data_IF_777013851170
#
_entry.id   IF_777013851170
#
_cell.length_a   1.000
_cell.length_b   1.000
_cell.length_c   1.000
_cell.angle_alpha   90.00
_cell.angle_beta   90.00
_cell.angle_gamma   90.00
#
_symmetry.space_group_name_H-M   'P 1'
#
loop_
_entity.id
_entity.type
_entity.pdbx_description
1 polymer ?
#
# COMPACT_ATOMS: atom_id res chain seq x y z
N UNK A 1 -10.44 -15.22 6.68
CA UNK A 1 -11.31 -14.64 5.94
C UNK A 1 -11.08 -14.47 4.34
N UNK A 2 -11.90 -15.34 3.61
CA UNK A 2 -11.40 -15.01 1.91
C UNK A 2 -11.84 -13.59 1.72
N UNK A 3 -11.02 -12.97 1.01
CA UNK A 3 -11.32 -11.62 0.00
C UNK A 3 -12.31 -12.30 -0.80
N UNK A 4 -13.75 -11.34 -0.95
CA UNK A 4 -14.45 -11.31 -1.51
C UNK A 4 -14.06 -10.52 -3.00
N UNK A 5 -14.43 -11.14 -4.28
CA UNK A 5 -13.48 -11.09 -5.67
C UNK A 5 -14.31 -10.33 -6.86
N UNK A 6 -15.92 -10.14 -5.68
CA UNK A 6 -16.92 -9.36 -6.37
C UNK A 6 -16.51 -7.84 -6.32
N UNK A 7 -15.76 -6.86 -5.83
CA UNK A 7 -15.57 -5.98 -5.18
C UNK A 7 -14.60 -4.96 -6.56
N UNK A 8 -14.27 -5.51 -7.50
CA UNK A 8 -14.10 -5.47 -8.91
C UNK A 8 -14.20 -3.85 -9.62
N UNK A 9 -15.53 -3.20 -9.28
CA UNK A 9 -15.93 -2.03 -10.26
C UNK A 9 -15.93 -1.25 -9.07
N UNK A 10 -15.71 -1.23 -7.66
CA UNK A 10 -15.98 -0.04 -6.87
C UNK A 10 -14.64 0.89 -6.31
N UNK A 11 -13.37 0.55 -7.15
CA UNK A 11 -11.89 1.47 -7.01
C UNK A 11 -11.85 1.78 -8.12
N UNK A 12 -11.09 2.78 -8.84
CA UNK A 12 -11.12 3.41 -9.74
C UNK A 12 -9.18 3.68 -9.64
N UNK A 13 -8.17 4.06 -9.27
CA UNK A 13 -7.44 3.59 -9.07
C UNK A 13 -6.33 3.22 -7.96
N UNK A 14 -5.20 3.02 -7.91
CA UNK A 14 -4.20 2.72 -6.67
C UNK A 14 -3.34 3.88 -7.00
N UNK A 15 -3.00 4.38 -5.22
CA UNK A 15 -2.40 5.83 -5.28
C UNK A 15 -1.73 5.20 -3.86
N UNK A 16 -0.12 4.94 -4.37
CA UNK A 16 0.93 4.92 -4.04
C UNK A 16 2.12 5.52 -3.35
N UNK A 17 3.04 5.81 -2.66
CA UNK A 17 4.38 6.59 -2.42
C UNK A 17 5.46 5.76 -4.04
N UNK A 18 5.55 7.13 -4.22
CA UNK A 18 6.87 6.43 -4.97
C UNK A 18 8.18 5.99 -4.44
N UNK A 19 8.13 5.02 -3.52
CA UNK A 19 9.28 4.41 -3.24
C UNK A 19 9.47 2.55 -3.61
N UNK A 20 10.14 2.35 -3.91
CA UNK A 20 10.68 1.25 -4.32
C UNK A 20 9.39 0.04 -3.95
N UNK A 21 9.37 -0.22 -2.66
CA UNK A 21 8.44 -1.12 -2.16
C UNK A 21 6.58 -0.73 -2.55
N UNK A 22 6.97 0.38 -2.66
CA UNK A 22 5.14 1.25 -2.67
C UNK A 22 4.74 1.11 -4.29
N UNK A 23 6.19 0.71 -5.55
CA UNK A 23 5.67 0.57 -6.63
C UNK A 23 5.39 -1.05 -6.92
N UNK A 24 6.32 -1.87 -5.88
CA UNK A 24 5.92 -3.09 -6.42
C UNK A 24 4.43 -3.86 -5.57
N UNK A 25 4.50 -3.28 -4.46
CA UNK A 25 3.23 -3.80 -3.76
C UNK A 25 2.09 -3.54 -4.80
N UNK A 26 2.00 -1.84 -5.02
CA UNK A 26 0.86 -1.38 -5.96
C UNK A 26 1.34 -2.06 -7.51
N UNK A 27 2.24 -2.70 -7.89
CA UNK A 27 2.02 -3.55 -9.21
C UNK A 27 1.42 -4.64 -8.67
N UNK A 28 1.72 -5.79 -8.12
CA UNK A 28 0.92 -6.88 -7.22
C UNK A 28 -0.83 -6.66 -7.36
N UNK A 29 -1.17 -5.59 -6.97
CA UNK A 29 -2.37 -5.21 -6.25
C UNK A 29 -2.56 -4.85 -7.74
N UNK A 30 -2.46 -4.38 -8.72
CA UNK A 30 -3.32 -3.59 -10.15
C UNK A 30 -3.27 -4.96 -10.85
N UNK A 31 -2.41 -6.35 -10.60
CA UNK A 31 -3.05 -7.14 -11.64
C UNK A 31 -3.93 -7.57 -10.58
N UNK A 32 -4.80 -7.87 -9.80
CA UNK A 32 -5.47 -8.16 -9.36
C UNK A 32 -6.56 -7.10 -9.26
N UNK A 33 -6.73 -5.36 -9.25
CA UNK A 33 -7.87 -4.77 -9.51
C UNK A 33 -7.84 -4.37 -10.81
N UNK A 34 -6.86 -3.87 -11.79
CA UNK A 34 -6.62 -3.55 -12.94
C UNK A 34 -7.36 -2.28 -12.89
N UNK A 35 -6.63 -1.21 -12.36
CA UNK A 35 -7.25 0.50 -12.37
C UNK A 35 -5.63 0.86 -12.46
N UNK A 36 -6.15 2.39 -12.75
CA UNK A 36 -5.12 3.67 -12.94
C UNK A 36 -3.61 3.18 -11.54
N UNK A 37 -2.67 3.53 -12.00
CA UNK A 37 -1.76 3.33 -11.04
C UNK A 37 -1.30 4.85 -10.91
N UNK A 38 -1.50 5.71 -9.75
CA UNK A 38 -1.05 7.01 -9.68
C UNK A 38 0.17 6.97 -8.38
N UNK A 39 1.27 7.88 -8.70
CA UNK A 39 2.35 7.72 -7.57
C UNK A 39 2.13 9.36 -6.69
N UNK A 40 2.13 9.33 -5.27
CA UNK A 40 1.71 10.80 -5.21
C UNK A 40 2.82 10.58 -3.88
N UNK A 41 3.80 11.86 -3.14
CA UNK A 41 4.51 11.90 -2.08
C UNK A 41 3.87 11.97 -0.78
N UNK A 42 2.56 13.00 -1.00
CA UNK A 42 1.23 13.11 0.60
C UNK A 42 0.14 13.21 -0.35
N UNK A 43 -0.93 12.69 0.15
CA UNK A 43 -2.29 12.44 0.24
C UNK A 43 -3.30 13.59 0.98
N UNK A 44 -3.46 14.69 -0.17
CA UNK A 44 -4.85 14.99 1.16
C UNK A 44 -6.05 14.68 0.57
N UNK A 45 -6.84 13.94 -0.52
CA UNK A 45 -8.06 13.89 -0.87
C UNK A 45 -7.63 12.12 -1.64
N UNK A 46 -8.79 11.02 -1.61
CA UNK A 46 -8.91 10.04 -2.21
C UNK A 46 -10.31 9.80 -1.79
N UNK A 47 -11.01 9.00 -2.96
CA UNK A 47 -11.91 8.63 -3.19
C UNK A 47 -11.85 7.26 -4.42
N UNK A 48 -12.93 6.53 -3.89
CA UNK A 48 -13.09 4.99 -4.47
C UNK A 48 -11.16 4.47 -4.62
N UNK A 49 -10.28 4.74 -4.12
CA UNK A 49 -9.27 4.44 -4.18
C UNK A 49 -8.75 3.49 -3.25
N UNK A 50 -7.76 2.67 -4.06
CA UNK A 50 -6.26 1.55 -3.12
C UNK A 50 -5.61 2.52 -2.72
N UNK A 51 -5.53 2.94 -1.72
CA UNK A 51 -3.93 3.50 -0.98
C UNK A 51 -3.15 3.08 -0.48
N UNK A 52 -1.75 2.58 -1.00
CA UNK A 52 -1.26 1.88 -0.56
C UNK A 52 0.48 2.32 0.00
N UNK A 53 0.70 2.26 0.98
CA UNK A 53 1.33 2.97 1.88
C UNK A 53 2.20 4.43 1.63
N UNK A 54 0.72 5.17 2.12
CA UNK A 54 0.61 6.61 1.57
C UNK A 54 0.33 7.79 2.62
N UNK A 55 1.97 8.32 2.50
CA UNK A 55 1.35 9.41 3.94
C UNK A 55 0.38 10.42 3.56
N UNK A 56 -0.83 10.38 4.75
CA UNK A 56 -2.16 10.95 4.96
C UNK A 56 -2.34 11.99 6.01
N UNK A 57 -1.99 13.30 5.19
CA UNK A 57 -2.54 14.30 6.23
C UNK A 57 -3.08 14.50 6.85
N UNK A 58 -3.00 14.92 7.70
CA UNK A 58 -4.00 14.85 9.47
C UNK A 58 -5.53 15.16 9.25
N UNK A 59 -6.12 16.21 7.95
CA UNK A 59 -7.34 16.78 7.56
C UNK A 59 -7.41 16.21 5.98
N UNK A 60 -6.53 14.95 5.49
CA UNK A 60 -7.16 14.17 4.02
C UNK A 60 -8.61 14.20 4.31
N UNK A 61 -9.35 14.59 3.42
CA UNK A 61 -10.48 13.61 3.06
C UNK A 61 -10.65 12.36 2.33
N UNK A 62 -10.60 11.57 2.99
CA UNK A 62 -10.41 9.99 2.23
C UNK A 62 -12.16 9.32 2.50
N UNK A 63 -12.49 8.71 1.05
CA UNK A 63 -14.32 8.27 1.60
C UNK A 63 -14.07 7.13 0.76
N UNK A 64 -14.86 5.67 0.85
CA UNK A 64 -15.29 4.84 0.48
C UNK A 64 -13.52 3.93 -0.15
N UNK A 65 -12.73 4.57 0.18
CA UNK A 65 -11.33 3.67 -0.21
C UNK A 65 -11.02 2.63 0.67
N UNK A 66 -9.70 1.56 0.12
CA UNK A 66 -9.29 0.24 0.76
C UNK A 66 -7.83 1.36 0.74
N UNK A 67 -7.36 1.37 2.61
CA UNK A 67 -6.24 1.36 2.65
C UNK A 67 -5.27 0.42 3.55
N UNK A 68 -4.09 0.17 2.33
CA UNK A 68 -3.06 -0.81 2.85
C UNK A 68 -1.84 -0.13 3.29
N UNK A 69 -1.85 -0.64 4.58
CA UNK A 69 -0.50 -0.21 4.58
C UNK A 69 0.27 -0.41 6.31
N UNK A 70 2.15 -0.67 6.62
CA UNK A 70 2.32 -1.06 7.20
C UNK A 70 2.81 -0.24 8.71
N UNK A 71 2.22 0.72 8.68
CA UNK A 71 2.05 1.17 9.99
C UNK A 71 1.11 1.48 10.93
N UNK A 72 0.85 1.61 12.22
CA UNK A 72 -0.11 1.49 13.15
C UNK A 72 -1.14 2.43 12.53
N UNK A 73 -1.95 2.06 12.17
CA UNK A 73 -3.40 2.78 11.80
C UNK A 73 -4.32 3.37 12.51
N UNK A 74 -4.58 2.45 13.75
CA UNK A 74 -5.56 3.17 15.05
C UNK A 74 -4.79 4.65 15.73
N UNK A 75 -4.02 4.71 15.42
CA UNK A 75 -3.35 5.99 15.68
C UNK A 75 -3.71 7.09 14.20
N UNK A 76 -3.49 6.76 13.25
CA UNK A 76 -4.10 7.34 12.19
C UNK A 76 -5.04 7.92 11.53
N UNK A 77 -5.69 7.07 11.59
CA UNK A 77 -6.71 7.05 10.64
C UNK A 77 -8.33 6.56 12.22
N UNK A 78 -8.22 7.08 13.24
CA UNK A 78 -9.52 7.00 14.61
C UNK A 78 -10.79 7.67 13.67
N UNK A 79 -10.81 9.31 12.84
CA UNK A 79 -11.15 10.06 12.30
C UNK A 79 -12.30 9.61 10.94
N UNK A 80 -11.37 8.13 9.90
CA UNK A 80 -11.47 8.17 8.75
C UNK A 80 -12.53 6.99 8.49
N UNK A 81 -13.04 5.96 9.80
CA UNK A 81 -13.28 4.66 9.56
C UNK A 81 -14.61 4.56 9.24
N UNK A 82 -15.39 5.18 8.76
CA UNK A 82 -16.78 4.53 8.70
C UNK A 82 -17.09 4.44 7.15
N UNK A 83 -16.33 5.06 6.03
CA UNK A 83 -16.37 4.52 4.81
C UNK A 83 -15.54 3.78 4.14
N UNK A 84 -14.28 3.68 4.86
CA UNK A 84 -12.95 2.82 4.30
C UNK A 84 -13.13 1.55 4.75
N UNK A 85 -12.85 0.71 4.09
CA UNK A 85 -11.76 -0.36 4.47
C UNK A 85 -10.50 -0.10 4.77
N UNK A 86 -9.53 -0.79 5.88
CA UNK A 86 -8.88 -0.54 6.20
C UNK A 86 -7.59 -1.64 6.38
N UNK A 87 -6.70 -1.96 5.98
CA UNK A 87 -5.88 -3.37 5.80
C UNK A 87 -4.66 -2.83 6.71
N UNK A 88 -4.03 -2.71 7.79
CA UNK A 88 -2.66 -2.75 8.60
C UNK A 88 -1.93 -3.33 9.42
N UNK A 89 -1.00 -4.05 8.91
CA UNK A 89 -0.01 -4.78 10.10
C UNK A 89 1.47 -4.12 10.30
N UNK A 90 1.68 -3.43 11.40
CA UNK A 90 3.16 -3.43 11.84
C UNK A 90 4.22 -4.28 12.17
N UNK A 91 3.66 -5.74 11.77
CA UNK A 91 4.80 -6.82 11.86
C UNK A 91 5.53 -7.12 10.62
N UNK A 92 4.98 -6.54 9.67
CA UNK A 92 5.98 -6.52 8.58
C UNK A 92 6.71 -5.44 8.17
N UNK A 93 8.13 -5.48 7.47
CA UNK A 93 8.95 -4.85 7.31
C UNK A 93 9.17 -4.54 6.10
N UNK A 94 8.06 -4.72 5.04
CA UNK A 94 7.61 -4.51 3.56
C UNK A 94 6.30 -4.57 3.12
N UNK A 95 6.12 -3.37 2.61
CA UNK A 95 4.74 -3.49 2.17
C UNK A 95 4.40 -4.71 1.08
N UNK A 96 5.13 -4.49 0.33
CA UNK A 96 5.49 -5.68 -0.51
C UNK A 96 5.29 -7.19 -0.12
N UNK A 97 6.23 -7.46 1.27
CA UNK A 97 5.48 -8.79 1.71
C UNK A 97 4.66 -9.09 2.49
N UNK A 98 3.68 -7.76 2.67
CA UNK A 98 2.36 -7.38 3.09
C UNK A 98 1.75 -7.71 2.35
N UNK A 99 1.29 -7.54 1.10
CA UNK A 99 0.31 -7.46 -0.13
C UNK A 99 0.73 -9.18 -0.41
N UNK A 100 1.79 -9.23 -0.59
CA UNK A 100 2.27 -11.09 -1.12
C UNK A 100 1.45 -11.46 -0.21
N UNK A 101 1.54 -11.86 1.45
CA UNK A 101 1.20 -12.52 1.73
C UNK A 101 -0.20 -12.80 1.97
N UNK A 102 -0.76 -11.37 2.36
CA UNK A 102 -2.79 -11.13 2.03
C UNK A 102 -3.42 -11.79 0.91
N UNK A 103 -2.97 -11.42 -0.03
CA UNK A 103 -3.50 -11.64 -1.32
C UNK A 103 -2.96 -13.06 -1.99
N UNK A 104 -1.84 -13.62 -1.29
CA UNK A 104 -1.43 -14.93 -1.50
C UNK A 104 -0.90 -14.81 -2.76
N UNK A 105 0.08 -13.88 -3.08
CA UNK A 105 1.02 -14.13 -4.64
C UNK A 105 1.93 -14.97 -4.22
N UNK A 106 2.27 -15.80 -5.60
CA UNK A 106 3.69 -16.47 -5.52
C UNK A 106 4.53 -15.79 -6.18
N UNK A 107 5.48 -14.99 -5.44
CA UNK A 107 6.62 -14.18 -5.46
C UNK A 107 7.79 -14.86 -5.07
N UNK A 108 8.77 -15.34 -5.74
CA UNK A 108 10.26 -16.03 -5.18
C UNK A 108 10.39 -14.85 -3.83
N UNK A 109 11.13 -15.79 -2.90
CA UNK A 109 11.75 -14.87 -2.11
C UNK A 109 13.01 -13.85 -2.05
N UNK A 110 13.46 -14.66 -3.01
CA UNK A 110 14.87 -13.72 -3.22
C UNK A 110 14.52 -12.57 -3.98
N UNK A 111 13.64 -12.47 -4.88
CA UNK A 111 12.44 -10.82 -5.10
C UNK A 111 12.35 -10.14 -4.10
N UNK A 112 11.77 -10.48 -3.49
CA UNK A 112 11.41 -10.07 -1.81
C UNK A 112 11.88 -9.01 -1.25
N UNK A 113 13.35 -10.23 -0.91
CA UNK A 113 14.49 -9.75 -0.17
C UNK A 113 15.41 -9.04 -1.06
N UNK A 114 15.29 -9.01 -2.06
CA UNK A 114 16.11 -8.16 -3.13
C UNK A 114 15.25 -6.35 -2.81
N UNK A 115 13.83 -6.60 -3.04
CA UNK A 115 12.97 -5.17 -3.09
C UNK A 115 13.04 -4.63 -1.39
N UNK A 116 12.77 -5.44 -0.66
CA UNK A 116 13.54 -4.76 1.11
C UNK A 116 14.69 -4.81 1.27
N UNK A 117 15.68 -4.79 0.59
CA UNK A 117 17.09 -4.76 0.97
C UNK A 117 17.14 -3.28 0.07
N UNK A 118 16.89 -2.78 -1.11
CA UNK A 118 16.98 -2.08 -2.22
C UNK A 118 16.23 -0.89 -0.95
N UNK A 119 14.95 -1.19 -0.25
CA UNK A 119 14.29 -0.15 0.12
C UNK A 119 14.85 0.45 1.67
N UNK A 120 15.13 -0.71 2.19
CA UNK A 120 16.14 -0.40 3.58
C UNK A 120 17.34 -0.44 3.65
N UNK A 121 18.77 -0.96 2.96
CA UNK A 121 19.74 -0.90 3.04
C UNK A 121 20.60 0.61 2.47
N UNK A 122 20.91 1.28 3.63
CA UNK A 122 21.44 2.37 3.40
C UNK A 122 22.71 2.49 2.50
N UNK A 123 22.55 3.34 1.66
CA UNK A 123 24.54 3.58 0.93
C UNK A 123 25.33 3.65 1.76
N UNK A 124 26.17 3.41 1.33
CA UNK A 124 27.76 3.27 2.61
C UNK A 124 28.46 4.50 2.47
N UNK A 125 28.60 5.06 3.41
CA UNK A 125 29.03 6.35 3.56
C UNK A 125 30.17 6.67 3.06
N UNK A 126 31.09 6.48 2.61
CA UNK A 126 32.22 5.74 1.68
C UNK A 126 31.84 5.49 0.15
N UNK A 127 30.96 6.04 -0.68
CA UNK A 127 30.29 5.68 -1.72
C UNK A 127 30.73 7.31 -2.24
N UNK A 128 31.19 8.37 -1.84
CA UNK A 128 32.14 9.62 -2.55
C UNK A 128 33.00 9.87 -2.35
#
# INVERSE_FOLDING_TARGET
MSFDVTQYGKYRRIVAQPHIDGIFASGLLNRIFNVVLCFKLFLRRAKYSILVGMPIHINAQISQSFIIDIINCEKVFKGTLTTNFILCNNKYGSLTDFVVDIFDFDVPDDLLDAVYEISTKDVPENSF
#
